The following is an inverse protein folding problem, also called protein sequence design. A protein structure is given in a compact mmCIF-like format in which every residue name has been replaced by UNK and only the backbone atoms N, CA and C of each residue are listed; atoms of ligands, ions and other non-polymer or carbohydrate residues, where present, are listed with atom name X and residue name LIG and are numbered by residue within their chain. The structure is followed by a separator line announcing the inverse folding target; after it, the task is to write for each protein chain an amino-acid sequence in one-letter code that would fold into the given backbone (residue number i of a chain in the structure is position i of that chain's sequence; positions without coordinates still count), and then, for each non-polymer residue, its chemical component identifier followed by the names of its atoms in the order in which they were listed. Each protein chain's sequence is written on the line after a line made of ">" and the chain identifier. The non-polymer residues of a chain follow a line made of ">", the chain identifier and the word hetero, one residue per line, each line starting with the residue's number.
data_IF_851514799666
#
_entry.id   IF_851514799666
#
_cell.length_a   1.000
_cell.length_b   1.000
_cell.length_c   1.000
_cell.angle_alpha   90.00
_cell.angle_beta   90.00
_cell.angle_gamma   90.00
#
_symmetry.space_group_name_H-M   'P 1'
#
loop_
_entity.id
_entity.type
_entity.pdbx_description
1 polymer ?
#
# COMPACT_ATOMS: atom_id res chain seq x y z
N UNK A 1 1.46 -30.50 9.55
CA UNK A 1 1.42 -30.29 11.10
C UNK A 1 0.45 -28.71 10.52
N UNK A 2 -0.75 -28.42 11.38
CA UNK A 2 -1.45 -27.51 11.69
C UNK A 2 -1.05 -26.43 12.15
N UNK A 3 -0.88 -24.88 11.08
CA UNK A 3 -0.82 -23.97 11.62
C UNK A 3 -1.60 -23.28 12.80
N UNK A 4 -1.12 -22.73 13.62
CA UNK A 4 -1.79 -22.30 14.85
C UNK A 4 -2.39 -20.74 14.19
N UNK A 5 -3.50 -20.47 13.83
CA UNK A 5 -3.91 -18.86 13.92
C UNK A 5 -3.27 -18.05 15.24
N UNK A 6 -2.43 -17.00 15.22
CA UNK A 6 -2.31 -16.67 16.44
C UNK A 6 -3.77 -15.31 15.92
N UNK A 7 -4.03 -15.28 17.33
CA UNK A 7 -5.07 -14.19 17.49
C UNK A 7 -4.41 -12.54 16.97
N UNK A 8 -5.28 -12.08 16.29
CA UNK A 8 -4.69 -10.55 15.88
C UNK A 8 -4.68 -9.55 17.16
N UNK A 9 -3.75 -8.33 17.49
CA UNK A 9 -3.74 -7.93 18.65
C UNK A 9 -4.75 -7.17 18.79
N UNK A 10 -5.82 -6.65 19.68
CA UNK A 10 -6.72 -5.67 20.01
C UNK A 10 -6.10 -4.71 19.34
N UNK A 11 -7.00 -3.65 18.56
CA UNK A 11 -7.00 -2.49 18.35
C UNK A 11 -6.87 -1.49 19.42
N UNK A 12 -6.03 -0.51 20.12
CA UNK A 12 -5.86 0.40 20.83
C UNK A 12 -6.79 1.30 20.91
N UNK A 13 -7.22 2.02 21.80
CA UNK A 13 -7.93 3.13 21.57
C UNK A 13 -7.56 4.09 20.16
N UNK A 14 -6.10 4.89 20.27
CA UNK A 14 -5.69 5.48 19.14
C UNK A 14 -5.86 4.90 17.77
N UNK A 15 -5.92 3.38 17.21
CA UNK A 15 -5.71 2.65 16.21
C UNK A 15 -7.69 3.12 15.84
N UNK A 16 -8.20 2.77 16.88
CA UNK A 16 -9.80 2.93 16.40
C UNK A 16 -10.06 4.34 16.01
N UNK A 17 -9.78 5.50 17.03
CA UNK A 17 -9.77 7.16 16.41
C UNK A 17 -9.55 6.81 15.32
N UNK A 18 -8.08 6.82 14.88
CA UNK A 18 -7.47 7.15 13.65
C UNK A 18 -8.59 6.25 12.20
N UNK A 19 -8.67 5.27 12.62
CA UNK A 19 -9.98 4.20 11.69
C UNK A 19 -10.76 5.02 11.53
N UNK A 20 -11.47 5.35 12.26
CA UNK A 20 -13.01 6.25 12.09
C UNK A 20 -13.05 7.24 11.81
N UNK A 21 -11.74 8.92 12.22
CA UNK A 21 -11.43 9.62 11.30
C UNK A 21 -11.10 9.54 9.78
N UNK A 22 -10.58 8.72 9.65
CA UNK A 22 -10.42 7.88 7.98
C UNK A 22 -11.42 7.75 7.00
N UNK A 23 -12.57 6.87 7.87
CA UNK A 23 -13.82 6.52 7.16
C UNK A 23 -14.64 7.58 7.45
N UNK A 24 -14.85 8.54 8.47
CA UNK A 24 -15.67 9.48 8.13
C UNK A 24 -14.91 10.92 6.83
N UNK A 25 -13.60 11.07 7.28
CA UNK A 25 -13.13 12.02 6.27
C UNK A 25 -13.75 11.17 4.46
N UNK A 26 -14.00 9.80 4.17
CA UNK A 26 -13.74 9.42 2.69
C UNK A 26 -15.28 8.35 3.11
N UNK A 27 -16.03 8.93 4.06
CA UNK A 27 -17.28 8.37 3.84
C UNK A 27 -18.40 8.99 2.58
N UNK A 28 -18.17 9.85 1.77
CA UNK A 28 -18.96 10.23 0.42
C UNK A 28 -18.02 9.99 -0.39
N UNK A 29 -17.19 9.39 -0.39
CA UNK A 29 -16.38 8.96 -1.87
C UNK A 29 -17.41 8.10 -2.68
N UNK A 30 -17.41 8.27 -3.99
CA UNK A 30 -17.84 7.77 -4.88
C UNK A 30 -16.57 6.96 -5.54
N UNK A 31 -17.23 5.57 -6.86
CA UNK A 31 -16.57 4.79 -6.63
C UNK A 31 -15.54 5.07 -7.82
N UNK A 32 -15.27 6.76 -8.23
CA UNK A 32 -14.55 7.46 -8.96
C UNK A 32 -13.57 7.88 -7.88
N UNK A 33 -14.12 8.26 -7.19
CA UNK A 33 -12.96 8.61 -6.00
C UNK A 33 -12.05 7.33 -5.62
N UNK A 34 -12.36 5.72 -5.25
CA UNK A 34 -12.18 5.19 -5.15
C UNK A 34 -11.01 3.91 -6.05
N UNK A 35 -11.74 4.35 -7.20
CA UNK A 35 -10.40 4.30 -8.30
C UNK A 35 -9.21 4.84 -8.50
N UNK A 36 -9.28 6.03 -7.70
CA UNK A 36 -7.91 6.92 -7.55
C UNK A 36 -6.77 6.30 -6.61
N UNK A 37 -7.60 5.04 -5.86
CA UNK A 37 -6.53 4.69 -4.50
C UNK A 37 -5.67 3.60 -5.44
N UNK A 38 -4.61 3.61 -4.75
CA UNK A 38 -3.58 2.73 -5.21
C UNK A 38 -3.08 2.28 -4.03
N UNK A 39 -2.69 0.59 -3.84
CA UNK A 39 -2.97 -0.18 -2.99
C UNK A 39 -1.29 -0.61 -2.82
N UNK A 40 -0.41 -1.07 -1.75
CA UNK A 40 0.72 -2.04 -1.99
C UNK A 40 -0.22 -3.10 -1.33
N UNK A 41 0.97 -4.94 -1.83
CA UNK A 41 0.51 -5.81 -0.90
C UNK A 41 1.77 -6.96 -1.21
N UNK A 42 1.87 -7.28 -0.39
CA UNK A 42 2.78 -8.25 -0.36
C UNK A 42 2.08 -9.44 -0.75
N UNK A 43 2.91 -10.33 -1.46
CA UNK A 43 2.73 -11.76 -1.79
C UNK A 43 3.31 -12.70 -1.15
N UNK A 44 2.09 -13.85 -0.74
CA UNK A 44 2.56 -14.87 -0.19
C UNK A 44 3.47 -15.11 1.28
N UNK A 45 3.78 -16.65 1.54
CA UNK A 45 5.16 -16.86 2.63
C UNK A 45 6.65 -16.49 1.67
N UNK A 46 7.07 -15.24 1.47
CA UNK A 46 8.23 -15.38 1.61
C UNK A 46 8.41 -13.74 1.36
N UNK A 47 9.47 -12.85 1.65
CA UNK A 47 9.27 -11.60 2.54
C UNK A 47 9.76 -11.04 0.68
N UNK A 48 9.88 -11.89 -0.54
CA UNK A 48 10.69 -11.32 -1.46
C UNK A 48 9.86 -10.45 -2.67
N UNK A 49 8.38 -10.57 -2.57
CA UNK A 49 7.44 -9.95 -3.49
C UNK A 49 6.87 -8.50 -3.32
N UNK A 50 6.38 -7.71 -3.92
CA UNK A 50 6.06 -6.66 -3.86
C UNK A 50 5.12 -6.50 -5.38
N UNK A 51 3.36 -6.54 -4.77
CA UNK A 51 3.09 -6.05 -6.46
C UNK A 51 2.18 -4.63 -5.69
N UNK A 52 2.19 -3.94 -6.64
CA UNK A 52 1.27 -3.07 -6.88
C UNK A 52 -0.07 -2.55 -7.06
N UNK A 53 -1.16 -2.35 -6.37
CA UNK A 53 -2.90 -2.81 -7.04
C UNK A 53 -3.63 -1.99 -6.57
N UNK A 54 -4.37 -1.48 -7.94
CA UNK A 54 -4.82 -0.46 -8.49
C UNK A 54 -6.47 -1.21 -8.99
N UNK A 55 -7.62 -0.42 -8.72
CA UNK A 55 -9.07 -0.59 -8.75
C UNK A 55 -8.90 -1.54 -10.43
N UNK A 56 -8.69 -1.07 -11.38
CA UNK A 56 -8.23 -1.78 -12.78
C UNK A 56 -7.54 -3.27 -12.67
N UNK A 57 -6.50 -3.42 -11.70
CA UNK A 57 -5.81 -5.19 -11.41
C UNK A 57 -4.64 -4.98 -11.01
N UNK A 58 -4.07 -5.63 -10.94
CA UNK A 58 -2.31 -5.93 -10.45
C UNK A 58 -1.26 -4.83 -11.45
N UNK A 59 -0.79 -4.00 -10.71
CA UNK A 59 0.11 -3.53 -11.54
C UNK A 59 1.74 -4.32 -11.07
N UNK A 60 2.64 -3.33 -11.43
CA UNK A 60 4.07 -3.93 -11.72
C UNK A 60 4.11 -4.73 -10.35
N UNK A 61 5.20 -5.52 -10.67
CA UNK A 61 5.81 -6.25 -9.62
C UNK A 61 7.40 -6.61 -9.41
N UNK A 62 7.31 -5.98 -8.39
CA UNK A 62 9.11 -5.95 -7.89
C UNK A 62 9.53 -6.67 -7.09
N UNK A 63 10.65 -7.47 -7.63
CA UNK A 63 11.23 -8.46 -5.87
C UNK A 63 11.98 -7.56 -5.41
N UNK A 64 12.45 -7.81 -4.11
CA UNK A 64 12.74 -7.20 -3.26
C UNK A 64 14.21 -8.35 -2.50
N UNK A 65 15.39 -7.74 -2.54
CA UNK A 65 16.34 -9.32 -2.11
C UNK A 65 16.86 -8.20 -0.43
N UNK A 66 16.36 -9.81 -0.25
CA UNK A 66 16.71 -9.94 1.41
C UNK A 66 14.87 -8.35 2.31
N UNK A 67 15.83 -7.68 3.65
CA UNK A 67 14.96 -7.02 3.89
C UNK A 67 15.21 -5.66 3.51
N UNK A 68 13.67 -5.40 2.86
CA UNK A 68 13.49 -3.58 2.01
C UNK A 68 14.24 -3.05 2.77
N UNK A 69 15.14 -1.78 1.86
CA UNK A 69 16.03 -0.61 2.94
C UNK A 69 14.89 0.16 1.86
N UNK A 70 15.18 1.62 1.93
CA UNK A 70 14.49 2.71 1.44
C UNK A 70 14.99 2.89 -0.16
N UNK A 71 16.45 2.13 -0.58
CA UNK A 71 16.59 2.57 -1.83
C UNK A 71 16.01 1.42 -2.61
N UNK A 72 15.79 0.26 -2.20
CA UNK A 72 15.00 -0.52 -2.89
C UNK A 72 13.24 -0.04 -2.84
N UNK A 73 13.11 0.52 -1.51
CA UNK A 73 11.54 1.15 -1.56
C UNK A 73 11.61 2.38 -2.81
N UNK A 74 12.45 3.35 -2.91
CA UNK A 74 11.94 4.18 -3.40
C UNK A 74 12.18 3.71 -5.19
N UNK A 75 13.24 2.68 -5.54
CA UNK A 75 13.37 1.81 -6.72
C UNK A 75 11.64 1.23 -7.03
N UNK A 76 11.41 0.68 -6.25
CA UNK A 76 9.90 0.29 -6.65
C UNK A 76 8.81 1.26 -6.63
N UNK A 77 8.52 2.34 -6.01
CA UNK A 77 8.01 3.32 -6.39
C UNK A 77 8.19 3.80 -7.80
N UNK A 78 9.38 4.24 -8.10
CA UNK A 78 9.61 4.83 -9.28
C UNK A 78 9.33 3.79 -10.56
N UNK A 79 9.92 2.98 -10.29
CA UNK A 79 9.04 1.17 -11.55
C UNK A 79 8.00 1.18 -11.38
N UNK A 80 7.19 0.71 -10.20
CA UNK A 80 6.29 0.08 -10.32
C UNK A 80 4.81 1.17 -9.82
N UNK A 81 4.65 2.30 -9.11
CA UNK A 81 3.85 2.88 -8.86
C UNK A 81 3.58 3.68 -9.74
N UNK A 82 4.62 4.47 -10.53
CA UNK A 82 4.50 5.61 -11.29
C UNK A 82 4.17 5.18 -13.05
N UNK A 83 4.42 3.73 -12.97
CA UNK A 83 4.08 3.31 -14.86
C UNK A 83 3.06 2.60 -14.05
N UNK A 84 2.30 2.08 -12.89
CA UNK A 84 0.71 1.65 -12.96
C UNK A 84 0.07 3.09 -13.03
N UNK A 85 0.17 4.65 -13.07
CA UNK A 85 -0.30 5.62 -12.71
C UNK A 85 -0.24 5.97 -14.16
N UNK A 86 0.53 6.03 -15.05
CA UNK A 86 0.82 6.56 -16.62
C UNK A 86 -0.29 4.99 -17.08
N UNK A 87 -0.34 4.14 -16.76
CA UNK A 87 -0.91 3.09 -17.11
C UNK A 87 -2.61 3.49 -17.24
N UNK A 88 -2.93 4.45 -16.04
CA UNK A 88 -4.36 4.01 -15.60
C UNK A 88 -4.99 5.63 -16.35
N UNK A 89 -4.09 6.17 -16.78
CA UNK A 89 -4.20 7.69 -17.59
C UNK A 89 -4.75 8.63 -16.27
N UNK A 90 -4.72 8.42 -14.97
CA UNK A 90 -5.13 8.86 -13.44
C UNK A 90 -4.43 10.41 -13.56
N UNK A 91 -4.48 11.45 -14.21
CA UNK A 91 -3.10 11.93 -13.50
C UNK A 91 -2.75 12.57 -12.40
N UNK A 92 -1.32 12.55 -11.80
CA UNK A 92 -0.52 12.14 -10.66
C UNK A 92 -0.64 13.11 -9.56
N UNK A 93 -1.22 14.13 -9.63
CA UNK A 93 -2.08 15.51 -8.37
C UNK A 93 -3.31 14.75 -8.47
N UNK A 94 -3.95 13.82 -8.61
CA UNK A 94 -5.41 13.12 -8.71
C UNK A 94 -5.25 11.69 -7.80
N UNK A 95 -3.81 11.16 -7.92
CA UNK A 95 -3.50 9.77 -7.30
C UNK A 95 -3.67 10.06 -5.55
N UNK A 96 -3.72 8.91 -5.14
CA UNK A 96 -4.11 9.18 -3.91
C UNK A 96 -2.94 7.62 -3.71
N UNK A 97 -2.02 7.99 -2.84
CA UNK A 97 -1.65 6.69 -2.45
C UNK A 97 -1.39 6.01 -0.87
N UNK A 98 -1.26 5.06 -0.82
CA UNK A 98 -1.90 3.86 0.73
C UNK A 98 -1.18 3.22 1.13
N UNK A 99 -0.32 3.66 2.59
CA UNK A 99 0.30 2.56 2.55
C UNK A 99 0.17 2.33 4.54
N UNK A 100 0.68 2.00 4.89
CA UNK A 100 0.61 1.01 6.12
C UNK A 100 1.84 2.00 7.23
N UNK A 101 1.36 2.38 8.54
CA UNK A 101 2.32 3.07 9.15
C UNK A 101 4.06 2.36 9.12
N UNK A 102 4.27 1.64 8.77
CA UNK A 102 5.43 0.76 9.02
C UNK A 102 6.59 2.23 9.15
N UNK A 103 7.22 2.14 10.68
CA UNK A 103 8.72 3.13 10.46
C UNK A 103 9.31 2.89 9.10
N UNK A 104 9.59 1.94 8.50
CA UNK A 104 10.28 2.21 7.21
C UNK A 104 9.89 2.90 5.77
N UNK A 105 8.51 2.76 5.97
CA UNK A 105 7.72 4.45 5.24
C UNK A 105 7.88 5.47 5.47
N UNK A 106 8.40 5.78 6.55
CA UNK A 106 8.50 7.59 7.14
C UNK A 106 10.21 7.94 7.15
N UNK A 107 11.15 6.76 6.37
CA UNK A 107 12.58 7.07 6.24
C UNK A 107 12.46 8.54 5.51
N UNK A 108 13.50 8.91 5.81
CA UNK A 108 13.76 11.16 4.97
C UNK A 108 14.10 10.18 3.96
N UNK A 109 14.75 9.02 3.69
CA UNK A 109 15.38 8.81 2.11
C UNK A 109 14.19 8.54 1.64
N UNK A 110 12.58 8.12 1.68
CA UNK A 110 11.60 7.96 0.44
C UNK A 110 10.91 9.31 0.73
#
# INVERSE_FOLDING_TARGET
>A
MAVVKKKKPLLSATHRKRRLAFALKYQNWTIEDWKKEYMWKKKGEGLTSREVKGWNGVGALSEVEGRMDAEQYVAILDGGLLQSMEDSGIPANEVIFQQDNDPKHTSRRA
#
